data_IF_692722104961
#
_entry.id   IF_692722104961
#
_cell.length_a   1.000
_cell.length_b   1.000
_cell.length_c   1.000
_cell.angle_alpha   90.00
_cell.angle_beta   90.00
_cell.angle_gamma   90.00
#
_symmetry.space_group_name_H-M   'P 1'
#
loop_
_entity.id
_entity.type
_entity.pdbx_description
1 polymer ?
#
# COMPACT_ATOMS: atom_id res chain seq x y z
N UNK A 1 8.92 26.52 17.53
CA UNK A 1 8.41 25.05 17.12
C UNK A 1 9.18 24.11 16.15
N UNK A 2 9.45 23.21 16.58
CA UNK A 2 10.17 22.25 15.45
C UNK A 2 10.83 21.17 16.76
N UNK A 3 10.95 20.23 15.68
CA UNK A 3 11.77 18.95 15.93
C UNK A 3 11.26 17.86 16.41
N UNK A 4 9.51 17.55 17.45
CA UNK A 4 9.29 16.32 17.21
C UNK A 4 9.08 15.20 15.70
N UNK A 5 8.39 16.08 15.01
CA UNK A 5 7.81 15.68 13.46
C UNK A 5 8.50 14.65 13.04
N UNK A 6 10.07 15.67 12.91
CA UNK A 6 11.31 15.24 12.08
C UNK A 6 11.73 14.01 12.64
N UNK A 7 11.68 13.49 14.11
CA UNK A 7 12.21 12.74 14.91
C UNK A 7 11.48 11.10 14.64
N UNK A 8 9.84 11.35 14.46
CA UNK A 8 9.14 10.50 14.06
C UNK A 8 9.04 9.94 12.46
N UNK A 9 9.29 10.84 11.68
CA UNK A 9 9.44 10.27 10.70
C UNK A 9 10.59 9.61 10.06
N UNK A 10 11.90 10.21 10.93
CA UNK A 10 13.27 9.61 10.81
C UNK A 10 13.05 8.31 11.02
N UNK A 11 12.04 8.09 12.62
CA UNK A 11 12.58 6.64 13.21
C UNK A 11 11.77 5.96 12.12
N UNK A 12 10.56 6.21 11.75
CA UNK A 12 9.38 5.55 10.53
C UNK A 12 10.87 5.33 9.34
N UNK A 13 11.08 5.86 8.86
CA UNK A 13 12.02 5.34 7.90
C UNK A 13 13.37 4.41 7.96
N UNK A 14 14.02 4.33 9.27
CA UNK A 14 14.74 3.13 9.59
C UNK A 14 13.87 2.17 9.96
N UNK A 15 12.95 1.92 10.80
CA UNK A 15 12.10 1.03 10.64
C UNK A 15 11.66 0.20 9.21
N UNK A 16 11.28 1.34 8.13
CA UNK A 16 10.91 0.35 6.99
C UNK A 16 12.04 -0.46 6.52
N UNK A 17 13.38 0.70 6.22
CA UNK A 17 14.56 -0.67 5.74
C UNK A 17 14.75 -2.10 6.59
N UNK A 18 14.73 -1.71 7.81
CA UNK A 18 14.92 -3.06 8.74
C UNK A 18 14.04 -4.22 8.63
N UNK A 19 12.56 -3.62 8.25
CA UNK A 19 11.43 -4.45 7.86
C UNK A 19 11.77 -4.69 6.52
N UNK A 20 11.72 -4.23 5.46
CA UNK A 20 11.82 -4.50 3.98
C UNK A 20 13.35 -5.43 3.97
N UNK A 21 14.31 -5.10 4.39
CA UNK A 21 15.15 -5.83 4.34
C UNK A 21 15.23 -7.21 4.79
N UNK A 22 14.24 -7.33 6.04
CA UNK A 22 14.38 -8.80 6.32
C UNK A 22 13.37 -9.48 5.95
N UNK A 23 11.95 -9.01 4.83
CA UNK A 23 11.39 -9.38 4.49
C UNK A 23 11.81 -10.10 3.18
N UNK A 24 12.77 -9.15 2.32
CA UNK A 24 13.19 -9.54 1.55
C UNK A 24 14.68 -11.00 1.46
N UNK A 25 15.43 -10.82 2.35
CA UNK A 25 16.26 -12.23 3.06
C UNK A 25 15.11 -13.75 3.17
N UNK A 26 14.34 -13.39 3.82
CA UNK A 26 13.42 -14.22 4.03
C UNK A 26 12.71 -14.76 2.41
N UNK A 27 12.06 -13.73 1.53
CA UNK A 27 11.36 -14.29 1.09
C UNK A 27 12.02 -14.57 -0.89
N UNK A 28 13.36 -13.56 -0.43
CA UNK A 28 14.06 -14.04 -1.77
C UNK A 28 15.55 -14.55 -1.56
N UNK A 29 15.61 -15.20 -0.75
CA UNK A 29 16.97 -15.50 -0.05
C UNK A 29 18.23 -14.67 -0.86
N UNK A 30 18.04 -13.12 -0.38
CA UNK A 30 18.85 -12.14 -0.92
C UNK A 30 19.59 -11.88 0.77
N UNK A 31 21.10 -11.80 0.48
CA UNK A 31 21.90 -11.71 1.91
C UNK A 31 21.63 -10.38 2.43
N UNK A 32 21.34 -10.26 4.05
CA UNK A 32 21.09 -9.32 4.93
C UNK A 32 21.46 -7.61 3.83
N UNK A 33 22.83 -8.05 3.96
CA UNK A 33 23.81 -6.26 3.63
C UNK A 33 23.58 -6.26 2.21
N UNK A 34 22.86 -7.17 1.32
CA UNK A 34 22.40 -6.48 -0.18
C UNK A 34 20.68 -5.98 0.00
N UNK A 35 20.05 -6.62 0.71
CA UNK A 35 18.88 -6.41 1.19
C UNK A 35 18.75 -5.09 1.88
N UNK A 36 19.23 -4.50 2.81
CA UNK A 36 19.47 -3.76 3.67
C UNK A 36 20.21 -2.22 2.84
N UNK A 37 20.85 -2.62 2.08
CA UNK A 37 21.70 -1.92 1.28
C UNK A 37 20.22 -1.45 -0.12
N UNK A 38 19.62 -2.32 -0.87
CA UNK A 38 18.29 -2.04 -1.55
C UNK A 38 17.47 -0.94 -1.07
N UNK A 39 17.07 -1.73 0.39
CA UNK A 39 16.09 -0.85 1.31
C UNK A 39 16.51 0.56 1.92
N UNK A 40 17.44 1.13 1.83
CA UNK A 40 18.04 2.04 1.94
C UNK A 40 17.66 2.90 0.99
N UNK A 41 18.38 2.71 -0.48
CA UNK A 41 17.83 3.56 -1.71
C UNK A 41 16.30 3.42 -1.95
N UNK A 42 15.56 2.39 -1.66
CA UNK A 42 14.13 2.80 -1.70
C UNK A 42 13.97 3.91 -0.50
N UNK A 43 14.37 3.95 0.44
CA UNK A 43 14.07 4.85 1.67
C UNK A 43 14.25 6.26 1.34
N UNK A 44 15.77 6.69 0.51
CA UNK A 44 16.14 7.78 0.05
C UNK A 44 14.98 8.24 -1.03
N UNK A 45 14.71 7.52 -1.99
CA UNK A 45 13.61 7.80 -3.15
C UNK A 45 11.94 7.74 -2.43
N UNK A 46 11.56 7.13 -1.87
CA UNK A 46 10.25 7.74 -0.62
C UNK A 46 10.60 8.77 -0.39
N UNK A 47 11.45 9.08 0.43
CA UNK A 47 12.37 10.20 1.18
C UNK A 47 11.93 11.61 -0.12
N UNK A 48 12.22 11.16 -0.93
CA UNK A 48 12.69 12.63 -2.28
C UNK A 48 11.04 12.54 -2.71
N UNK A 49 10.23 12.23 -2.67
CA UNK A 49 9.09 12.27 -3.65
C UNK A 49 7.67 12.29 -2.40
N UNK A 50 7.96 12.17 -1.16
CA UNK A 50 7.00 11.98 -0.35
C UNK A 50 7.30 13.54 1.16
N UNK A 51 8.92 13.51 0.90
CA UNK A 51 9.61 14.49 1.42
C UNK A 51 8.73 15.85 2.67
N UNK A 52 7.90 16.11 3.16
CA UNK A 52 8.01 17.47 3.67
C UNK A 52 6.12 17.13 3.72
N UNK A 53 5.62 16.30 3.58
CA UNK A 53 4.11 16.27 2.82
C UNK A 53 3.93 14.99 4.36
N UNK A 54 2.13 16.17 4.86
CA UNK A 54 1.93 15.36 5.91
C UNK A 54 0.93 13.37 5.23
N UNK A 55 1.62 12.57 6.05
CA UNK A 55 1.18 11.45 4.89
C UNK A 55 -0.17 10.68 6.28
N UNK A 56 -1.20 9.82 6.34
CA UNK A 56 -1.61 9.17 6.74
C UNK A 56 -1.79 7.56 6.75
N UNK A 57 -0.94 7.33 8.40
CA UNK A 57 -0.93 5.55 7.56
C UNK A 57 -2.03 4.70 8.47
N UNK A 58 -3.29 3.85 6.98
CA UNK A 58 -4.00 3.20 7.93
C UNK A 58 -3.37 2.46 8.37
N UNK A 59 -4.18 1.74 9.84
CA UNK A 59 -3.92 0.76 10.80
C UNK A 59 -4.67 -0.94 9.70
N UNK A 60 -5.34 -0.58 8.56
CA UNK A 60 -5.46 -1.76 8.42
C UNK A 60 -5.06 -1.68 6.71
N UNK A 61 -3.53 -0.86 6.56
CA UNK A 61 -2.90 -0.89 4.90
C UNK A 61 -3.08 -2.55 4.23
N UNK A 62 -3.26 -3.22 5.13
CA UNK A 62 -3.17 -4.83 4.19
C UNK A 62 -4.25 -4.85 3.24
N UNK A 63 -5.64 -4.18 3.70
CA UNK A 63 -6.80 -4.33 2.73
C UNK A 63 -6.15 -3.24 1.15
N UNK A 64 -5.57 -2.28 1.38
CA UNK A 64 -5.32 -1.57 0.40
C UNK A 64 -3.91 -2.62 -0.30
N UNK A 65 -3.17 -3.45 -0.60
CA UNK A 65 -2.15 -3.97 -0.80
C UNK A 65 -2.65 -5.53 -1.47
N UNK A 66 -4.30 -5.92 -0.91
CA UNK A 66 -3.96 -6.91 -1.21
C UNK A 66 -5.07 -7.53 -2.61
N UNK A 67 -4.48 -8.84 -3.51
CA UNK A 67 -5.29 -9.12 -4.09
C UNK A 67 -6.43 -9.62 -4.11
N UNK A 68 -6.83 -9.85 -2.84
CA UNK A 68 -8.33 -10.01 -2.15
C UNK A 68 -9.13 -8.39 -2.34
N UNK A 69 -8.79 -7.76 -2.45
CA UNK A 69 -9.60 -6.73 -3.12
C UNK A 69 -9.76 -6.14 -4.43
N UNK A 70 -8.84 -6.59 -5.07
CA UNK A 70 -9.01 -6.55 -6.02
C UNK A 70 -10.02 -7.74 -6.80
N UNK A 71 -9.67 -9.07 -6.46
CA UNK A 71 -10.70 -10.22 -6.54
C UNK A 71 -12.43 -9.51 -5.94
N UNK A 72 -12.39 -9.36 -4.79
CA UNK A 72 -14.00 -8.66 -4.24
C UNK A 72 -14.49 -7.43 -5.30
N UNK A 73 -13.45 -6.50 -5.87
CA UNK A 73 -14.09 -5.31 -6.72
C UNK A 73 -14.23 -6.26 -8.39
N UNK A 74 -14.08 -6.88 -8.74
CA UNK A 74 -13.79 -8.08 -9.79
C UNK A 74 -14.84 -8.80 -9.72
N UNK A 75 -15.59 -9.25 -8.67
CA UNK A 75 -16.53 -10.21 -8.55
C UNK A 75 -17.53 -9.41 -8.15
N UNK A 76 -18.16 -8.19 -7.75
CA UNK A 76 -18.97 -7.18 -8.16
C UNK A 76 -18.99 -6.47 -9.60
N UNK A 77 -18.21 -6.20 -10.21
CA UNK A 77 -18.03 -5.78 -11.67
C UNK A 77 -19.08 -6.89 -12.20
N UNK A 78 -18.64 -8.20 -12.13
CA UNK A 78 -19.36 -9.67 -12.98
C UNK A 78 -20.67 -9.37 -12.49
N UNK A 79 -21.40 -8.49 -11.36
CA UNK A 79 -22.57 -9.06 -11.57
C UNK A 79 -22.80 -9.15 -10.33
N UNK A 80 -21.50 -9.55 -9.16
CA UNK A 80 -22.03 -10.44 -7.94
C UNK A 80 -22.84 -9.98 -6.41
N UNK A 81 -23.55 -10.32 -5.85
CA UNK A 81 -23.92 -10.26 -5.02
C UNK A 81 -23.41 -9.65 -3.48
N UNK A 82 -23.22 -8.74 -2.80
CA UNK A 82 -22.81 -7.75 -2.00
C UNK A 82 -22.60 -8.76 -0.47
N UNK A 83 -23.95 -9.59 -0.49
CA UNK A 83 -24.33 -10.49 0.81
C UNK A 83 -22.92 -11.95 0.24
N UNK A 84 -23.46 -12.07 -0.57
CA UNK A 84 -22.29 -13.42 -1.07
C UNK A 84 -21.06 -13.11 -0.90
N UNK A 85 -20.84 -12.29 -1.41
CA UNK A 85 -19.15 -11.57 -1.48
C UNK A 85 -18.68 -11.20 0.08
N UNK A 86 -19.53 -10.98 0.96
CA UNK A 86 -19.32 -10.42 2.52
C UNK A 86 -19.50 -11.88 3.08
N UNK A 87 -19.97 -12.68 2.51
CA UNK A 87 -19.79 -14.13 3.15
C UNK A 87 -18.66 -15.07 2.84
N UNK A 88 -18.66 -15.27 1.17
CA UNK A 88 -17.09 -15.70 1.40
C UNK A 88 -15.96 -15.25 1.35
N UNK A 89 -16.01 -13.89 1.63
CA UNK A 89 -14.80 -12.76 2.47
C UNK A 89 -14.43 -13.03 3.88
N UNK A 90 -15.52 -13.46 4.30
CA UNK A 90 -15.48 -13.10 5.36
C UNK A 90 -15.49 -11.67 6.22
N UNK A 91 -16.35 -10.68 5.41
CA UNK A 91 -16.58 -9.78 5.83
C UNK A 91 -17.90 -8.61 5.96
N UNK A 92 -17.68 -7.86 6.60
CA UNK A 92 -19.19 -7.04 6.09
C UNK A 92 -19.50 -6.46 5.21
N UNK A 93 -20.63 -6.82 4.58
CA UNK A 93 -21.21 -5.68 3.85
C UNK A 93 -20.45 -3.68 3.62
N UNK A 94 -20.72 -3.50 4.33
CA UNK A 94 -20.05 -1.97 4.80
C UNK A 94 -18.53 -1.87 4.05
N UNK A 95 -17.55 -3.14 4.54
CA UNK A 95 -16.62 -3.66 4.22
C UNK A 95 -16.12 -3.85 2.61
N UNK A 96 -17.11 -4.84 2.13
CA UNK A 96 -17.53 -4.55 0.27
C UNK A 96 -17.56 -3.15 -0.36
N UNK A 97 -18.40 -2.42 0.06
CA UNK A 97 -18.75 -1.50 -0.45
C UNK A 97 -17.37 -0.45 -0.44
N UNK A 98 -16.73 -0.13 0.58
CA UNK A 98 -15.66 0.88 1.11
C UNK A 98 -14.60 0.27 0.17
N UNK A 99 -14.14 -1.00 0.07
CA UNK A 99 -13.24 -2.00 -0.67
C UNK A 99 -13.49 -1.44 -2.03
N UNK A 100 -14.77 -1.45 -2.90
CA UNK A 100 -14.94 -1.79 -3.61
C UNK A 100 -14.99 -0.25 -4.40
N UNK A 101 -15.42 0.71 -3.75
CA UNK A 101 -15.17 2.85 -3.85
C UNK A 101 -13.59 3.34 -3.51
N UNK A 102 -12.55 2.07 -3.04
CA UNK A 102 -11.54 2.34 -2.92
C UNK A 102 -10.49 1.72 -4.24
N UNK A 103 -10.87 0.56 -4.54
CA UNK A 103 -10.57 -0.12 -6.03
C UNK A 103 -10.71 1.22 -7.11
N UNK A 104 -11.87 0.99 -7.29
CA UNK A 104 -12.24 2.04 -8.28
C UNK A 104 -11.78 3.26 -8.17
N UNK A 105 -11.29 4.02 -6.92
CA UNK A 105 -10.36 5.31 -6.98
C UNK A 105 -9.38 4.89 -7.56
N UNK A 106 -8.31 3.53 -7.04
CA UNK A 106 -7.41 3.81 -7.56
C UNK A 106 -6.79 3.52 -9.35
N UNK A 107 -8.03 2.84 -9.70
CA UNK A 107 -8.22 2.30 -11.03
C UNK A 107 -8.30 3.39 -11.74
N UNK A 108 -9.05 4.57 -11.75
CA UNK A 108 -9.14 5.72 -12.56
C UNK A 108 -7.87 7.08 -12.01
N UNK A 109 -7.42 6.80 -10.95
CA UNK A 109 -5.97 7.69 -10.62
C UNK A 109 -5.53 6.79 -11.64
N UNK A 110 -4.74 5.54 -11.71
CA UNK A 110 -3.99 5.22 -12.48
C UNK A 110 -4.24 4.89 -14.01
N UNK A 111 -5.65 5.13 -14.51
CA UNK A 111 -5.61 5.64 -15.69
C UNK A 111 -5.73 6.98 -16.29
N UNK A 112 -5.63 7.92 -15.51
CA UNK A 112 -5.29 9.33 -15.36
C UNK A 112 -3.80 9.38 -15.61
N UNK A 113 -3.21 8.75 -14.99
CA UNK A 113 -1.35 8.90 -14.61
C UNK A 113 -1.00 8.41 -16.14
N UNK A 114 -1.49 7.39 -16.56
CA UNK A 114 -1.13 6.74 -17.78
C UNK A 114 -1.71 7.45 -19.00
N UNK A 115 -2.83 7.97 -18.93
CA UNK A 115 -3.27 9.07 -19.92
C UNK A 115 -2.06 10.66 -20.40
N UNK A 116 -1.94 10.30 -18.89
CA UNK A 116 -1.05 11.93 -18.82
C UNK A 116 0.72 11.64 -19.07
N UNK A 117 1.21 10.52 -19.33
CA UNK A 117 2.12 9.81 -19.83
C UNK A 117 2.62 9.73 -20.95
N UNK A 118 1.18 9.58 -21.92
CA UNK A 118 1.37 9.51 -23.23
C UNK A 118 1.39 10.70 -24.39
N UNK A 119 1.24 11.51 -23.69
CA UNK A 119 1.08 13.00 -23.84
C UNK A 119 2.31 13.66 -23.83
#
# INVERSE_FOLDING_TARGET
MGRKGGQLSGAMMVRLTEIGARVLEAQLAVPRQQAGEAMREIAYELAAEYGGTFMYVPKNAQWFLSERDERIYERLQRGGNVDDVARDFGITQRQVYSISAHVRRQREAAATRATRAAD
#
